data_IF_928618531710
#
_entry.id   IF_928618531710
#
_cell.length_a   1.000
_cell.length_b   1.000
_cell.length_c   1.000
_cell.angle_alpha   90.00
_cell.angle_beta   90.00
_cell.angle_gamma   90.00
#
_symmetry.space_group_name_H-M   'P 1'
#
loop_
_entity.id
_entity.type
_entity.pdbx_description
1 polymer ?
#
# COMPACT_ATOMS: atom_id res chain seq x y z
N UNK A 1 -20.35 13.00 -19.92
CA UNK A 1 -20.52 11.92 -19.28
C UNK A 1 -19.03 10.71 -18.73
N UNK A 2 -18.57 10.37 -20.18
CA UNK A 2 -16.85 9.59 -19.70
C UNK A 2 -16.01 10.23 -18.97
N UNK A 3 -15.71 11.65 -18.55
CA UNK A 3 -14.64 12.10 -17.96
C UNK A 3 -15.09 12.11 -16.95
N UNK A 4 -15.99 12.79 -16.23
CA UNK A 4 -16.30 13.09 -14.83
C UNK A 4 -15.92 11.02 -14.36
N UNK A 5 -16.79 9.88 -15.10
CA UNK A 5 -16.91 9.04 -14.49
C UNK A 5 -15.60 8.36 -14.32
N UNK A 6 -14.87 8.50 -15.64
CA UNK A 6 -13.02 8.02 -15.80
C UNK A 6 -12.29 8.69 -14.28
N UNK A 7 -12.33 10.35 -14.14
CA UNK A 7 -11.48 10.53 -12.79
C UNK A 7 -12.32 10.26 -11.38
N UNK A 8 -13.81 9.51 -11.42
CA UNK A 8 -13.83 9.37 -10.32
C UNK A 8 -13.60 7.44 -10.18
N UNK A 9 -13.40 7.03 -10.95
CA UNK A 9 -13.01 5.85 -11.14
C UNK A 9 -11.72 5.55 -11.00
N UNK A 10 -10.79 6.35 -11.25
CA UNK A 10 -9.27 6.76 -10.96
C UNK A 10 -9.46 7.12 -9.23
N UNK A 11 -10.02 8.53 -8.82
CA UNK A 11 -10.32 8.06 -7.28
C UNK A 11 -10.76 7.10 -6.48
N UNK A 12 -11.20 6.63 -6.99
CA UNK A 12 -11.73 5.31 -6.54
C UNK A 12 -10.38 4.75 -6.24
N UNK A 13 -10.10 3.75 -7.27
CA UNK A 13 -9.02 3.09 -7.50
C UNK A 13 -7.38 3.60 -6.67
N UNK A 14 -6.88 4.56 -6.56
CA UNK A 14 -6.12 5.38 -5.57
C UNK A 14 -6.55 5.36 -4.44
N UNK A 15 -7.47 5.25 -4.16
CA UNK A 15 -8.34 4.81 -2.53
C UNK A 15 -7.62 4.00 -1.76
N UNK A 16 -8.31 2.80 -3.09
CA UNK A 16 -8.02 1.19 -2.91
C UNK A 16 -6.29 0.18 -3.20
N UNK A 17 -5.78 1.31 -3.78
CA UNK A 17 -4.15 1.10 -3.58
C UNK A 17 -4.10 1.74 -2.14
N UNK A 18 -3.92 2.62 -1.75
CA UNK A 18 -3.86 2.98 -0.19
C UNK A 18 -4.56 2.47 0.94
N UNK A 19 -5.71 1.98 0.64
CA UNK A 19 -5.97 0.75 1.80
C UNK A 19 -5.64 -0.16 1.56
N UNK A 20 -4.83 -1.11 0.71
CA UNK A 20 -3.96 -2.25 0.30
C UNK A 20 -2.78 -2.30 1.29
N UNK A 21 -2.12 -0.96 0.76
CA UNK A 21 -0.95 -0.90 1.22
C UNK A 21 -0.94 -0.65 2.77
N UNK A 22 -1.59 -0.38 3.27
CA UNK A 22 -2.16 -0.67 4.60
C UNK A 22 -2.28 -1.28 5.25
N UNK A 23 -3.05 -2.53 4.51
CA UNK A 23 -3.39 -3.52 4.76
C UNK A 23 -1.63 -4.35 5.18
N UNK A 24 -0.63 -4.41 4.09
CA UNK A 24 0.45 -5.14 4.26
C UNK A 24 1.01 -4.43 4.78
N UNK A 25 1.34 -2.87 5.74
CA UNK A 25 1.93 -2.58 6.15
C UNK A 25 1.72 -2.99 7.98
N UNK A 26 0.61 -3.17 7.99
CA UNK A 26 0.24 -3.75 9.65
C UNK A 26 0.59 -5.09 9.32
N UNK A 27 -0.04 -5.59 8.54
CA UNK A 27 -0.10 -7.55 8.35
C UNK A 27 1.82 -7.64 8.49
N UNK A 28 2.75 -6.88 7.74
CA UNK A 28 3.68 -7.21 7.88
C UNK A 28 4.56 -7.09 9.64
N UNK A 29 3.93 -5.80 10.18
CA UNK A 29 4.64 -5.20 11.22
C UNK A 29 4.13 -6.09 12.00
N UNK A 30 3.13 -6.47 11.61
CA UNK A 30 2.55 -7.26 13.17
C UNK A 30 3.28 -9.21 13.13
N UNK A 31 3.61 -9.30 12.16
CA UNK A 31 4.62 -10.38 11.50
C UNK A 31 5.97 -10.49 11.78
N UNK A 32 6.13 -9.24 12.14
CA UNK A 32 7.89 -8.95 12.28
C UNK A 32 7.91 -8.82 13.84
N UNK A 33 6.75 -7.98 14.95
CA UNK A 33 6.86 -7.98 15.79
C UNK A 33 6.81 -9.62 16.37
N UNK A 34 5.65 -10.03 16.22
CA UNK A 34 5.38 -11.59 16.44
C UNK A 34 6.65 -12.56 16.79
N UNK A 35 7.57 -12.47 15.24
CA UNK A 35 8.94 -13.30 15.44
C UNK A 35 9.58 -12.58 16.65
N UNK A 36 10.10 -11.52 16.67
CA UNK A 36 10.74 -10.36 17.29
C UNK A 36 10.66 -10.89 19.12
N UNK A 37 9.27 -10.65 19.30
CA UNK A 37 8.65 -11.49 20.76
C UNK A 37 9.24 -12.61 20.86
N UNK A 38 9.02 -13.31 20.01
CA UNK A 38 9.25 -14.94 19.98
C UNK A 38 10.83 -15.50 20.01
N UNK A 39 11.48 -14.28 19.84
CA UNK A 39 13.12 -14.39 20.46
C UNK A 39 14.08 -15.27 18.60
N UNK A 40 12.67 -15.06 17.96
CA UNK A 40 13.65 -15.62 16.58
C UNK A 40 13.51 -14.82 15.66
N UNK A 41 14.80 -14.14 16.00
CA UNK A 41 15.04 -12.45 14.77
C UNK A 41 15.47 -12.73 13.69
N UNK A 42 15.42 -14.19 13.22
CA UNK A 42 15.76 -13.80 11.39
C UNK A 42 15.35 -13.92 10.82
N UNK A 43 13.72 -13.89 11.20
CA UNK A 43 12.60 -13.51 10.51
C UNK A 43 12.10 -12.44 10.24
N UNK A 44 12.50 -11.47 11.39
CA UNK A 44 12.18 -10.09 11.36
C UNK A 44 12.08 -8.91 10.56
N UNK A 45 13.57 -8.91 10.31
CA UNK A 45 13.92 -7.95 9.21
C UNK A 45 13.50 -8.46 7.71
N UNK A 46 13.37 -9.80 7.21
CA UNK A 46 12.80 -10.18 6.01
C UNK A 46 11.56 -9.79 5.92
N UNK A 47 10.51 -9.69 7.38
CA UNK A 47 9.48 -9.23 7.41
C UNK A 47 8.84 -7.61 6.93
N UNK A 48 9.91 -7.02 7.88
CA UNK A 48 9.81 -5.78 7.96
C UNK A 48 9.99 -5.01 6.55
N UNK A 49 11.33 -5.20 5.94
CA UNK A 49 11.79 -5.48 4.45
C UNK A 49 10.70 -5.77 3.28
N UNK A 50 9.84 -7.21 3.33
CA UNK A 50 8.28 -7.22 2.78
C UNK A 50 7.27 -6.16 2.62
N UNK A 51 7.35 -6.25 4.47
CA UNK A 51 6.16 -5.00 4.49
C UNK A 51 6.26 -3.58 3.76
N UNK A 52 7.09 -2.92 4.27
CA UNK A 52 7.69 -1.36 3.85
C UNK A 52 8.24 -1.59 2.08
N UNK A 53 8.42 -2.54 2.20
CA UNK A 53 8.63 -2.53 0.30
C UNK A 53 7.51 -2.91 -0.96
N UNK A 54 6.34 -3.24 -0.01
CA UNK A 54 4.75 -3.70 -0.62
C UNK A 54 3.99 -2.05 -0.61
N UNK A 55 4.11 -1.97 0.75
CA UNK A 55 3.35 -0.69 1.14
C UNK A 55 4.38 0.41 0.40
N UNK A 56 5.11 0.77 0.32
CA UNK A 56 6.18 1.63 -0.50
C UNK A 56 5.23 1.47 -2.36
N UNK A 57 5.35 0.42 -2.71
CA UNK A 57 4.74 -0.18 -4.00
C UNK A 57 3.33 0.49 -4.32
N UNK A 58 2.59 0.14 -3.00
CA UNK A 58 0.75 0.20 -3.84
C UNK A 58 0.73 1.73 -3.11
N UNK A 59 1.46 1.88 -2.32
CA UNK A 59 1.56 4.12 -2.06
C UNK A 59 1.60 4.62 -2.82
N UNK A 60 2.89 4.37 -3.77
CA UNK A 60 3.31 5.20 -5.37
C UNK A 60 2.33 4.94 -5.80
N UNK A 61 1.55 3.48 -6.74
CA UNK A 61 0.81 3.53 -7.19
C UNK A 61 -0.50 4.35 -7.18
N UNK A 62 -0.96 4.50 -5.65
CA UNK A 62 -2.23 5.39 -5.10
C UNK A 62 -1.88 6.76 -5.60
N UNK A 63 -0.81 6.92 -4.96
CA UNK A 63 -0.24 8.56 -5.68
C UNK A 63 -0.10 8.58 -7.23
N UNK A 64 0.44 7.80 -7.94
CA UNK A 64 0.42 8.13 -9.70
C UNK A 64 -1.06 8.10 -10.15
N UNK A 65 -1.99 7.37 -9.32
CA UNK A 65 -3.38 7.42 -9.93
C UNK A 65 -4.18 8.31 -9.59
N UNK A 66 -3.95 8.75 -8.13
CA UNK A 66 -4.41 10.06 -7.70
C UNK A 66 -4.22 11.19 -8.39
N UNK A 67 -3.21 11.76 -9.08
CA UNK A 67 -2.00 12.76 -9.88
C UNK A 67 -3.10 12.30 -11.00
N UNK A 68 -3.44 11.42 -11.72
CA UNK A 68 -3.58 11.08 -12.89
C UNK A 68 -5.71 11.83 -12.87
N UNK A 69 -6.48 11.45 -12.09
CA UNK A 69 -7.43 11.89 -11.35
C UNK A 69 -7.47 13.35 -11.45
N UNK A 70 -6.40 14.28 -10.63
CA UNK A 70 -6.39 15.42 -10.83
C UNK A 70 -6.10 16.14 -12.05
N UNK A 71 -5.49 15.94 -12.54
CA UNK A 71 -5.13 16.13 -13.74
C UNK A 71 -5.90 15.67 -14.74
N UNK A 72 -6.95 15.09 -14.51
CA UNK A 72 -8.38 14.88 -15.78
C UNK A 72 -7.77 14.25 -16.92
N UNK A 73 -6.54 13.45 -17.33
CA UNK A 73 -6.35 12.93 -18.66
C UNK A 73 -6.41 11.48 -18.38
#
# INVERSE_FOLDING_TARGET
MTDEFRKMMHFVSARIYAGISVVFLVMYTTLALHEHLSGDDQWTLYYLVLGFGLFLVFFLVSGRTMKKALRGT
#
